data_IF_220124548743
#
_entry.id   IF_220124548743
#
_cell.length_a   1.000
_cell.length_b   1.000
_cell.length_c   1.000
_cell.angle_alpha   90.00
_cell.angle_beta   90.00
_cell.angle_gamma   90.00
#
_symmetry.space_group_name_H-M   'P 1'
#
loop_
_entity.id
_entity.type
_entity.pdbx_description
1 polymer ?
#
# COMPACT_ATOMS: atom_id res chain seq x y z
N UNK A 1 -52.54 3.14 33.31
CA UNK A 1 -52.36 2.17 31.79
C UNK A 1 -53.23 0.93 32.23
N UNK A 2 -53.50 0.94 31.19
CA UNK A 2 -54.52 -0.97 31.03
C UNK A 2 -53.73 -2.13 30.87
N UNK A 3 -54.02 -2.90 31.39
CA UNK A 3 -53.37 -3.95 31.18
C UNK A 3 -52.63 -4.81 29.82
N UNK A 4 -53.48 -4.46 28.82
CA UNK A 4 -53.43 -4.78 27.53
C UNK A 4 -52.18 -4.03 26.94
N UNK A 5 -51.82 -2.54 27.21
CA UNK A 5 -50.96 -2.17 26.17
C UNK A 5 -49.27 -2.51 26.52
N UNK A 6 -49.43 -2.87 28.02
CA UNK A 6 -48.07 -3.59 28.85
C UNK A 6 -47.97 -4.43 28.21
N UNK A 7 -49.09 -5.63 28.45
CA UNK A 7 -48.35 -6.99 27.49
C UNK A 7 -48.18 -6.76 25.92
N UNK A 8 -48.93 -5.92 25.06
CA UNK A 8 -48.33 -5.90 23.48
C UNK A 8 -47.17 -5.14 23.63
N UNK A 9 -46.86 -4.08 24.43
CA UNK A 9 -45.05 -3.68 24.58
C UNK A 9 -43.93 -5.03 24.94
N UNK A 10 -44.60 -6.07 26.08
CA UNK A 10 -43.15 -7.26 26.03
C UNK A 10 -43.36 -7.82 25.00
N UNK A 11 -44.88 -8.28 24.82
CA UNK A 11 -44.51 -9.21 23.56
C UNK A 11 -44.02 -8.78 22.34
N UNK A 12 -43.94 -7.53 22.25
CA UNK A 12 -43.04 -6.82 20.69
C UNK A 12 -41.82 -6.85 21.07
N UNK A 13 -41.36 -6.57 22.41
CA UNK A 13 -40.03 -6.62 22.67
C UNK A 13 -39.57 -8.37 23.02
N UNK A 14 -40.45 -9.09 23.16
CA UNK A 14 -40.01 -10.53 23.31
C UNK A 14 -39.79 -11.10 21.62
N UNK A 15 -40.38 -10.72 20.92
CA UNK A 15 -40.41 -11.14 19.53
C UNK A 15 -39.35 -9.89 18.85
N UNK A 16 -39.14 -9.08 18.88
CA UNK A 16 -38.02 -8.38 18.76
C UNK A 16 -36.58 -9.36 18.94
N UNK A 17 -36.73 -9.57 20.49
CA UNK A 17 -34.93 -10.61 20.80
C UNK A 17 -35.24 -11.24 20.63
N UNK A 18 -36.30 -12.49 19.85
CA UNK A 18 -36.05 -13.50 19.33
C UNK A 18 -35.89 -13.38 17.90
N UNK A 19 -36.35 -12.43 17.04
CA UNK A 19 -36.18 -12.19 16.28
C UNK A 19 -34.38 -11.29 15.81
N UNK A 20 -34.16 -10.59 16.59
CA UNK A 20 -32.28 -10.55 17.20
C UNK A 20 -31.63 -11.14 17.01
N UNK A 21 -32.26 -12.38 17.79
CA UNK A 21 -31.20 -13.97 18.24
C UNK A 21 -31.17 -14.90 16.97
N UNK A 22 -32.52 -14.87 15.80
CA UNK A 22 -32.60 -15.29 14.89
C UNK A 22 -31.91 -14.98 13.75
N UNK A 23 -31.69 -13.75 13.82
CA UNK A 23 -30.79 -12.57 12.93
C UNK A 23 -28.93 -12.74 13.17
N UNK A 24 -29.24 -13.47 14.54
CA UNK A 24 -27.83 -13.60 14.60
C UNK A 24 -27.57 -15.49 14.32
N UNK A 25 -28.37 -16.31 13.89
CA UNK A 25 -28.35 -17.34 13.22
C UNK A 25 -27.34 -17.68 12.28
N UNK A 26 -26.27 -17.93 13.02
CA UNK A 26 -25.09 -18.43 11.96
C UNK A 26 -24.17 -17.29 11.13
N UNK A 27 -23.75 -16.77 11.44
CA UNK A 27 -22.58 -15.56 10.93
C UNK A 27 -21.44 -16.84 10.17
N UNK A 28 -21.33 -17.08 8.90
CA UNK A 28 -20.42 -18.16 8.40
C UNK A 28 -19.41 -17.84 9.31
N UNK A 29 -18.41 -18.62 9.85
CA UNK A 29 -17.16 -18.87 10.61
C UNK A 29 -16.43 -18.05 9.75
N UNK A 30 -15.93 -16.60 10.34
CA UNK A 30 -14.69 -15.75 10.12
C UNK A 30 -13.59 -17.36 9.38
N UNK A 31 -13.30 -16.71 8.27
CA UNK A 31 -12.25 -17.26 6.98
C UNK A 31 -11.32 -17.19 7.93
N UNK A 32 -10.26 -18.67 8.39
CA UNK A 32 -9.28 -18.60 8.56
C UNK A 32 -8.11 -18.04 8.33
N UNK A 33 -7.36 -17.50 8.60
CA UNK A 33 -5.58 -16.87 7.53
C UNK A 33 -5.07 -18.44 7.62
N UNK A 34 -4.48 -18.33 7.03
CA UNK A 34 -3.38 -19.84 6.53
C UNK A 34 -2.18 -18.95 5.81
N UNK A 35 -1.19 -19.87 6.68
CA UNK A 35 0.10 -19.37 6.39
C UNK A 35 0.85 -20.61 5.58
N UNK A 36 1.34 -20.33 4.79
CA UNK A 36 2.47 -21.07 4.05
C UNK A 36 4.12 -20.79 4.22
N UNK A 37 4.78 -22.02 4.48
CA UNK A 37 6.80 -21.31 4.68
C UNK A 37 7.16 -21.86 3.44
N UNK A 38 7.21 -20.80 2.82
CA UNK A 38 8.62 -21.26 2.09
C UNK A 38 9.99 -21.69 2.12
N UNK A 39 9.97 -22.96 1.76
CA UNK A 39 11.62 -23.65 2.71
C UNK A 39 12.61 -23.95 1.51
N UNK A 40 11.84 -23.28 -0.13
CA UNK A 40 13.62 -23.61 -1.06
C UNK A 40 13.15 -21.82 -1.06
N UNK A 41 14.57 -21.41 -1.71
CA UNK A 41 15.08 -20.07 -2.14
C UNK A 41 14.98 -20.73 -3.81
N UNK A 42 14.66 -22.24 -4.41
CA UNK A 42 14.45 -22.37 -5.68
C UNK A 42 13.61 -22.14 -6.64
N UNK A 43 13.47 -21.84 -7.83
CA UNK A 43 12.65 -21.58 -8.61
C UNK A 43 12.15 -22.48 -9.26
N UNK A 44 10.79 -22.61 -8.88
CA UNK A 44 10.13 -23.87 -10.07
C UNK A 44 8.89 -23.19 -10.56
N UNK A 45 8.48 -24.17 -11.78
CA UNK A 45 7.22 -22.97 -12.68
C UNK A 45 6.45 -24.29 -12.98
N UNK A 46 4.82 -24.20 -13.11
CA UNK A 46 3.78 -25.53 -13.30
C UNK A 46 4.93 -26.08 -14.64
N UNK A 47 4.41 -27.33 -14.97
CA UNK A 47 4.03 -28.40 -14.11
C UNK A 47 5.12 -28.46 -12.84
N UNK A 48 5.13 -28.34 -11.49
CA UNK A 48 5.78 -27.81 -10.53
C UNK A 48 6.28 -29.52 -9.90
N UNK A 49 7.55 -29.48 -10.19
CA UNK A 49 7.92 -31.29 -9.08
C UNK A 49 7.61 -31.68 -8.13
N UNK A 50 7.92 -32.94 -7.96
CA UNK A 50 7.34 -32.95 -6.16
C UNK A 50 8.90 -33.89 -5.59
N UNK A 51 9.30 -32.75 -4.82
CA UNK A 51 10.59 -33.24 -4.47
C UNK A 51 10.55 -32.85 -2.91
N UNK A 52 9.46 -32.12 -2.75
CA UNK A 52 9.30 -32.43 -1.11
C UNK A 52 9.74 -31.09 -0.60
N UNK A 53 10.13 -30.20 -1.18
CA UNK A 53 10.16 -28.91 -1.03
C UNK A 53 9.28 -27.69 -1.37
N UNK A 54 9.35 -26.10 -1.01
CA UNK A 54 8.11 -25.54 -0.87
C UNK A 54 8.85 -24.49 -1.12
N UNK A 55 8.69 -23.93 -2.39
CA UNK A 55 9.23 -23.07 -3.77
C UNK A 55 8.08 -21.68 -3.20
N UNK A 56 8.40 -20.73 -3.73
CA UNK A 56 7.96 -19.71 -4.05
C UNK A 56 6.51 -19.57 -5.27
N UNK A 57 6.99 -20.17 -6.14
CA UNK A 57 6.47 -20.57 -7.20
C UNK A 57 4.70 -21.72 -6.63
N UNK A 58 5.39 -22.90 -5.77
CA UNK A 58 4.31 -23.48 -5.47
C UNK A 58 3.29 -23.16 -4.14
N UNK A 59 4.24 -22.48 -3.32
CA UNK A 59 3.37 -21.70 -2.13
C UNK A 59 2.62 -20.69 -3.21
N UNK A 60 2.35 -19.99 -4.17
CA UNK A 60 1.36 -18.72 -4.66
C UNK A 60 0.83 -19.85 -5.56
N UNK A 61 0.90 -21.13 -6.62
CA UNK A 61 0.17 -22.33 -6.32
C UNK A 61 -1.12 -22.76 -5.85
N UNK A 62 -0.28 -23.15 -4.48
CA UNK A 62 -1.45 -23.80 -3.34
C UNK A 62 -1.84 -22.22 -2.88
N UNK A 63 -1.68 -21.33 -2.51
CA UNK A 63 -2.32 -20.35 -1.94
C UNK A 63 -3.71 -20.09 -2.92
N UNK A 64 -3.26 -20.02 -4.42
CA UNK A 64 -4.21 -19.64 -5.57
C UNK A 64 -5.35 -21.23 -5.26
N UNK A 65 -5.01 -22.54 -5.39
CA UNK A 65 -5.64 -23.47 -4.88
C UNK A 65 -6.48 -24.26 -4.11
N UNK A 66 -6.07 -23.20 -3.00
CA UNK A 66 -6.45 -23.61 -1.66
C UNK A 66 -6.49 -24.71 -1.25
N UNK A 67 -5.30 -25.32 -1.59
CA UNK A 67 -4.63 -26.91 -1.49
C UNK A 67 -3.33 -27.42 -1.50
N UNK A 68 -3.07 -27.96 -0.91
CA UNK A 68 -1.33 -28.35 -0.97
C UNK A 68 -0.54 -28.59 -1.90
N UNK A 69 0.41 -28.01 -2.68
CA UNK A 69 1.32 -28.25 -3.42
C UNK A 69 2.60 -28.81 -2.90
N UNK A 70 3.27 -29.58 -3.44
CA UNK A 70 3.94 -30.34 -2.91
C UNK A 70 4.37 -30.30 -1.28
N UNK A 71 5.97 -29.83 -1.05
CA UNK A 71 5.92 -29.56 0.59
C UNK A 71 5.52 -28.07 1.11
N UNK A 72 5.07 -27.29 0.53
CA UNK A 72 4.16 -26.28 0.53
C UNK A 72 2.70 -26.86 1.67
N UNK A 73 2.89 -27.27 3.03
CA UNK A 73 2.33 -27.21 3.82
C UNK A 73 1.86 -26.12 4.96
N UNK A 74 0.35 -26.30 5.14
CA UNK A 74 -0.53 -24.89 5.87
C UNK A 74 -1.36 -25.31 6.64
N UNK A 75 -1.91 -24.51 7.83
CA UNK A 75 -2.23 -24.55 8.99
C UNK A 75 -4.08 -24.70 8.58
N UNK A 76 -4.28 -24.27 7.25
CA UNK A 76 -5.55 -24.16 7.09
C UNK A 76 -6.26 -24.04 5.57
N UNK A 77 -5.53 -25.14 5.08
CA UNK A 77 -6.07 -25.19 3.82
C UNK A 77 -7.88 -25.80 3.87
N UNK A 78 -8.67 -24.72 2.91
CA UNK A 78 -9.83 -25.29 2.45
C UNK A 78 -10.28 -23.92 3.00
N UNK A 79 -10.27 -22.99 3.69
CA UNK A 79 -10.56 -21.93 4.83
C UNK A 79 -11.02 -20.70 4.26
N UNK A 80 -11.00 -20.61 2.64
CA UNK A 80 -11.46 -19.71 2.15
C UNK A 80 -11.08 -18.09 2.38
N UNK A 81 -10.25 -17.86 3.28
CA UNK A 81 -9.52 -17.01 4.33
C UNK A 81 -8.08 -16.24 3.70
N UNK A 82 -7.88 -15.17 3.58
CA UNK A 82 -6.44 -14.63 3.30
C UNK A 82 -5.09 -16.05 3.75
N UNK A 83 -4.02 -15.08 3.03
CA UNK A 83 -2.95 -16.15 2.51
C UNK A 83 -1.81 -15.52 3.22
N UNK A 84 -0.70 -16.12 3.85
CA UNK A 84 0.10 -15.18 4.34
C UNK A 84 1.68 -16.19 3.99
N UNK A 85 2.09 -15.87 2.84
CA UNK A 85 3.52 -16.43 2.04
C UNK A 85 4.63 -15.99 3.00
N UNK A 86 5.33 -16.63 3.49
CA UNK A 86 6.50 -16.20 4.84
C UNK A 86 7.78 -16.88 3.64
N UNK A 87 8.46 -15.84 3.61
CA UNK A 87 9.88 -16.00 3.19
C UNK A 87 10.89 -16.23 3.97
N UNK A 88 11.89 -16.76 3.56
CA UNK A 88 13.24 -16.65 4.71
C UNK A 88 14.11 -15.18 4.66
N UNK A 89 14.27 -14.94 6.00
CA UNK A 89 14.60 -13.64 6.35
C UNK A 89 16.05 -13.43 5.55
N UNK A 90 15.76 -11.96 4.42
CA UNK A 90 17.41 -11.66 4.02
C UNK A 90 17.82 -12.64 2.76
N UNK A 91 16.68 -13.84 2.09
CA UNK A 91 16.82 -14.72 1.23
C UNK A 91 16.84 -14.14 0.02
N UNK A 92 17.30 -14.49 -1.05
CA UNK A 92 17.45 -13.96 -2.43
C UNK A 92 16.43 -15.27 -3.30
N UNK A 93 15.63 -14.66 -3.71
CA UNK A 93 14.56 -15.94 -4.50
C UNK A 93 15.04 -15.41 -6.18
N UNK A 94 15.58 -16.07 -6.63
CA UNK A 94 15.84 -15.76 -8.13
C UNK A 94 15.33 -16.44 -9.16
N UNK A 95 14.03 -16.06 -9.82
CA UNK A 95 13.19 -16.57 -11.05
C UNK A 95 14.45 -16.66 -11.72
N UNK A 96 14.30 -17.69 -13.19
CA UNK A 96 15.20 -17.98 -13.89
C UNK A 96 14.28 -18.40 -15.09
N UNK A 97 13.31 -18.55 -15.08
CA UNK A 97 12.65 -18.97 -16.41
C UNK A 97 10.99 -18.94 -16.28
N UNK A 98 10.25 -18.61 -17.31
CA UNK A 98 8.94 -18.10 -17.04
C UNK A 98 7.88 -19.08 -16.91
N UNK A 99 7.20 -18.63 -15.78
CA UNK A 99 6.11 -19.40 -15.37
C UNK A 99 4.71 -19.76 -16.39
N UNK A 100 4.16 -18.37 -16.57
CA UNK A 100 3.03 -18.27 -17.55
C UNK A 100 3.31 -17.31 -18.32
N UNK A 101 2.29 -17.00 -19.28
CA UNK A 101 2.03 -15.74 -20.19
C UNK A 101 0.72 -14.72 -19.86
N UNK A 102 0.20 -15.21 -19.08
CA UNK A 102 -1.29 -14.47 -18.75
C UNK A 102 -0.96 -13.17 -18.74
N UNK A 103 -1.45 -12.44 -19.72
CA UNK A 103 -1.14 -10.96 -19.46
C UNK A 103 0.40 -10.46 -19.78
N UNK A 104 1.20 -11.51 -20.87
CA UNK A 104 2.42 -11.28 -20.95
C UNK A 104 3.21 -12.27 -20.18
N UNK A 105 4.59 -12.59 -20.17
CA UNK A 105 5.33 -13.70 -19.25
C UNK A 105 5.49 -12.88 -18.16
N UNK A 106 5.22 -14.28 -16.86
CA UNK A 106 5.36 -13.81 -15.78
C UNK A 106 6.49 -15.22 -15.08
N UNK A 107 7.33 -14.65 -14.48
CA UNK A 107 8.14 -15.68 -13.65
C UNK A 107 7.13 -15.93 -12.23
N UNK A 108 6.14 -15.68 -11.79
CA UNK A 108 5.38 -16.60 -11.04
C UNK A 108 4.33 -16.67 -11.37
N UNK A 109 3.04 -17.76 -10.95
CA UNK A 109 1.99 -17.82 -10.27
C UNK A 109 0.54 -16.73 -10.45
N UNK A 110 -0.62 -16.46 -11.10
CA UNK A 110 -1.15 -15.24 -10.86
C UNK A 110 -1.87 -15.47 -9.53
N UNK A 111 -1.78 -13.84 -8.90
CA UNK A 111 -2.67 -13.92 -7.70
C UNK A 111 -4.00 -13.61 -8.21
N UNK A 112 -4.88 -14.61 -7.53
CA UNK A 112 -6.36 -14.41 -7.95
C UNK A 112 -7.09 -14.32 -6.61
N UNK A 113 -6.33 -14.38 -5.57
CA UNK A 113 -7.08 -13.75 -4.20
C UNK A 113 -6.28 -13.07 -2.95
N UNK A 114 -6.25 -13.25 -1.56
CA UNK A 114 -6.01 -12.13 -0.69
C UNK A 114 -4.55 -12.81 -0.28
N UNK A 115 -3.70 -12.56 -0.53
CA UNK A 115 -2.29 -13.19 -0.75
C UNK A 115 -1.66 -12.18 0.31
N UNK A 116 -0.65 -12.16 1.41
CA UNK A 116 0.20 -11.55 2.03
C UNK A 116 1.81 -11.67 1.45
N UNK A 117 2.83 -11.92 0.92
CA UNK A 117 3.79 -12.14 1.04
C UNK A 117 5.09 -11.19 2.16
N UNK A 118 4.95 -11.76 3.02
CA UNK A 118 5.96 -11.74 3.87
C UNK A 118 7.45 -11.53 3.88
N UNK A 119 7.99 -10.42 3.53
CA UNK A 119 8.96 -10.64 2.73
C UNK A 119 10.31 -10.89 3.74
N UNK A 120 10.52 -10.02 4.94
CA UNK A 120 11.81 -10.05 6.05
C UNK A 120 12.85 -9.83 5.32
N UNK A 121 12.99 -8.80 4.58
CA UNK A 121 13.79 -8.12 4.12
C UNK A 121 14.42 -9.11 3.07
N UNK A 122 13.72 -10.11 2.24
CA UNK A 122 13.77 -10.73 1.02
C UNK A 122 14.54 -10.44 -0.14
N UNK A 123 14.71 -10.54 -1.06
CA UNK A 123 14.31 -10.55 -2.39
C UNK A 123 14.03 -11.63 -3.77
N UNK A 124 13.03 -10.98 -3.99
CA UNK A 124 12.52 -11.43 -5.29
C UNK A 124 13.43 -10.82 -6.58
N UNK A 125 14.07 -11.11 -7.53
CA UNK A 125 14.49 -11.26 -8.75
C UNK A 125 14.47 -11.66 -9.96
N UNK A 126 14.16 -11.13 -11.05
CA UNK A 126 14.44 -11.72 -12.23
C UNK A 126 15.94 -12.33 -11.95
N UNK A 127 16.54 -13.17 -12.68
CA UNK A 127 17.89 -13.65 -12.90
C UNK A 127 18.49 -13.14 -14.62
N UNK A 128 19.52 -12.48 -14.11
CA UNK A 128 20.17 -12.15 -15.16
C UNK A 128 20.44 -12.33 -16.82
N UNK A 129 20.38 -13.97 -16.99
CA UNK A 129 20.17 -14.94 -17.81
C UNK A 129 19.15 -15.54 -18.01
N UNK A 130 18.09 -15.27 -17.25
CA UNK A 130 16.60 -15.35 -17.29
C UNK A 130 16.10 -14.58 -18.84
N UNK A 131 15.33 -15.53 -19.00
CA UNK A 131 14.24 -14.47 -20.38
C UNK A 131 13.07 -13.27 -19.83
N UNK A 132 13.56 -12.17 -20.59
CA UNK A 132 12.50 -11.04 -19.80
C UNK A 132 10.85 -11.35 -19.44
N UNK A 133 10.61 -11.33 -18.18
CA UNK A 133 9.40 -11.45 -17.82
C UNK A 133 9.20 -10.36 -16.66
N UNK A 134 7.51 -10.40 -16.17
CA UNK A 134 7.15 -9.61 -14.70
C UNK A 134 7.36 -10.34 -14.12
N UNK A 135 7.80 -9.86 -12.60
CA UNK A 135 7.77 -10.78 -10.92
C UNK A 135 6.85 -11.15 -10.92
N UNK A 136 5.41 -10.31 -10.55
CA UNK A 136 4.27 -10.74 -10.05
C UNK A 136 3.02 -10.53 -10.75
N UNK A 137 2.00 -11.10 -10.77
CA UNK A 137 0.95 -10.93 -11.75
C UNK A 137 -0.92 -10.45 -10.93
N UNK A 138 -1.33 -9.77 -10.65
CA UNK A 138 -2.48 -9.54 -10.03
C UNK A 138 -4.12 -9.23 -10.99
N UNK A 139 -4.83 -10.44 -10.85
CA UNK A 139 -5.80 -10.54 -11.33
C UNK A 139 -7.03 -9.73 -10.80
N UNK A 140 -8.21 -9.43 -11.24
CA UNK A 140 -9.34 -8.67 -11.31
C UNK A 140 -10.03 -8.68 -9.74
N UNK A 141 -9.65 -10.17 -9.46
CA UNK A 141 -9.92 -10.41 -8.52
C UNK A 141 -9.14 -10.76 -6.91
N UNK A 142 -7.52 -10.52 -7.08
CA UNK A 142 -6.69 -10.41 -6.90
C UNK A 142 -6.42 -9.41 -6.15
N UNK A 143 -6.09 -9.63 -4.55
CA UNK A 143 -6.05 -8.86 -3.81
C UNK A 143 -3.98 -9.28 -3.22
N UNK A 144 -3.31 -8.44 -3.75
CA UNK A 144 -1.82 -8.57 -3.54
C UNK A 144 -1.04 -7.68 -2.37
N UNK A 145 -0.75 -8.18 -1.02
CA UNK A 145 0.09 -7.33 -0.01
C UNK A 145 1.61 -7.89 -0.08
N UNK A 146 2.33 -6.90 -0.75
CA UNK A 146 4.27 -7.27 -0.51
C UNK A 146 4.70 -6.02 0.53
N UNK A 147 5.32 -7.21 1.53
CA UNK A 147 5.79 -6.88 3.22
C UNK A 147 7.51 -6.65 2.76
N UNK A 148 8.17 -5.62 3.65
CA UNK A 148 9.42 -5.84 4.09
C UNK A 148 9.98 -6.69 2.40
N UNK A 149 10.03 -6.33 1.51
CA UNK A 149 10.83 -7.30 0.24
C UNK A 149 11.10 -6.31 -0.89
N UNK A 150 12.09 -6.88 -1.56
CA UNK A 150 12.77 -5.74 -2.08
C UNK A 150 12.55 -6.77 -3.39
N UNK A 151 12.12 -5.61 -4.34
CA UNK A 151 11.40 -6.80 -5.96
C UNK A 151 12.67 -5.49 -6.82
N UNK A 152 12.97 -6.60 -7.71
CA UNK A 152 14.11 -6.06 -8.92
C UNK A 152 14.88 -6.92 -10.05
N UNK A 153 14.92 -6.08 -11.12
CA UNK A 153 15.29 -6.30 -12.12
C UNK A 153 14.26 -7.38 -13.17
N UNK A 154 12.72 -7.37 -13.05
CA UNK A 154 11.61 -7.56 -13.37
C UNK A 154 11.69 -6.81 -14.46
N UNK A 155 11.29 -7.53 -16.26
CA UNK A 155 11.49 -7.01 -17.79
C UNK A 155 10.30 -7.33 -18.27
N UNK A 156 9.60 -6.80 -18.58
CA UNK A 156 8.39 -6.72 -19.40
C UNK A 156 8.42 -5.68 -20.47
N UNK A 157 9.11 -5.99 -21.57
CA UNK A 157 9.20 -5.45 -22.48
C UNK A 157 8.63 -5.69 -23.43
N UNK A 158 7.70 -5.81 -24.35
CA UNK A 158 7.34 -6.25 -25.82
C UNK A 158 8.59 -5.54 -26.96
N UNK A 159 8.73 -6.68 -28.29
CA UNK A 159 9.73 -6.10 -29.14
C UNK A 159 9.18 -4.87 -29.79
N UNK A 160 8.50 -3.73 -29.43
CA UNK A 160 8.51 -2.57 -29.75
C UNK A 160 6.44 -2.64 -30.33
N UNK A 161 5.60 -3.21 -29.80
CA UNK A 161 4.04 -3.11 -29.64
C UNK A 161 3.94 -3.00 -28.33
N UNK A 162 2.83 -1.34 -28.12
CA UNK A 162 2.74 -0.90 -27.32
C UNK A 162 1.57 -2.37 -26.13
N UNK A 163 1.99 -1.76 -24.65
CA UNK A 163 1.39 -2.41 -24.04
C UNK A 163 -0.34 -2.48 -24.01
N UNK A 164 -0.72 -1.06 -24.57
CA UNK A 164 -2.31 -0.92 -24.26
C UNK A 164 -2.70 -1.58 -25.93
N UNK A 165 -2.01 -1.79 -27.02
CA UNK A 165 -1.91 -1.98 -28.11
C UNK A 165 -2.38 -3.53 -28.26
N UNK A 166 -1.49 -4.22 -27.49
CA UNK A 166 -1.64 -5.87 -27.66
C UNK A 166 -1.68 -7.10 -26.67
N UNK A 167 -3.15 -6.65 -26.22
CA UNK A 167 -3.39 -7.41 -24.69
C UNK A 167 -2.34 -7.56 -23.47
N UNK A 168 -1.62 -6.81 -23.73
CA UNK A 168 -0.72 -6.57 -22.18
C UNK A 168 0.69 -7.17 -21.86
N UNK A 169 1.98 -6.56 -21.73
CA UNK A 169 3.10 -7.13 -21.33
C UNK A 169 3.87 -6.04 -20.19
N UNK A 170 2.79 -5.25 -19.57
CA UNK A 170 3.79 -4.67 -18.96
C UNK A 170 4.23 -4.56 -16.97
N UNK A 171 4.58 -3.42 -16.23
CA UNK A 171 4.72 -3.59 -15.04
C UNK A 171 5.48 -4.32 -14.54
N UNK A 172 7.18 -3.91 -14.63
CA UNK A 172 7.98 -5.05 -14.47
C UNK A 172 8.48 -5.29 -13.16
N UNK A 173 8.13 -5.03 -12.17
CA UNK A 173 7.73 -5.79 -10.89
C UNK A 173 6.65 -6.19 -10.80
N UNK A 174 5.47 -5.62 -10.99
CA UNK A 174 4.00 -5.37 -10.97
C UNK A 174 2.78 -5.15 -11.84
N UNK A 175 2.09 -6.08 -12.43
CA UNK A 175 0.89 -5.56 -13.14
C UNK A 175 -0.20 -5.85 -12.17
N UNK A 176 -1.15 -4.99 -11.65
CA UNK A 176 -2.23 -4.97 -11.15
C UNK A 176 -3.57 -4.64 -12.47
N UNK A 177 -4.25 -5.96 -12.81
CA UNK A 177 -4.91 -5.84 -13.70
C UNK A 177 -6.15 -6.15 -12.41
N UNK A 178 -7.20 -4.80 -13.08
CA UNK A 178 -8.43 -5.07 -11.82
C UNK A 178 -8.14 -5.15 -10.29
N UNK A 179 -7.30 -5.16 -9.76
CA UNK A 179 -7.20 -6.30 -8.68
C UNK A 179 -6.70 -4.84 -7.68
N UNK A 180 -6.80 -5.27 -6.29
CA UNK A 180 -5.59 -4.40 -5.07
C UNK A 180 -4.34 -5.23 -4.91
N UNK A 181 -3.62 -4.09 -4.32
CA UNK A 181 -2.13 -4.23 -4.57
C UNK A 181 -1.96 -3.16 -3.38
N UNK A 182 -1.30 -3.37 -2.39
CA UNK A 182 -0.43 -2.71 -1.12
C UNK A 182 0.82 -3.37 -0.78
N UNK A 183 1.48 -2.34 -1.26
CA UNK A 183 3.09 -2.14 -1.05
C UNK A 183 3.37 -1.10 0.02
N UNK A 184 4.32 -2.06 1.11
CA UNK A 184 4.29 -1.20 2.72
C UNK A 184 6.06 -1.95 2.89
N UNK A 185 7.20 -1.26 3.30
CA UNK A 185 8.47 -1.50 3.12
C UNK A 185 9.07 -1.94 2.72
N UNK A 186 8.56 -1.50 1.65
CA UNK A 186 9.26 -2.24 0.05
C UNK A 186 10.37 -1.46 -0.68
N UNK A 187 10.89 -2.12 -1.29
CA UNK A 187 11.99 -1.52 -2.41
C UNK A 187 12.25 -2.25 -3.62
N UNK A 188 11.47 -1.31 -4.59
CA UNK A 188 11.39 -1.92 -6.10
C UNK A 188 12.30 -1.07 -6.98
N UNK A 189 13.13 -1.48 -7.09
CA UNK A 189 14.30 -1.06 -8.10
C UNK A 189 15.15 -1.81 -9.61
N UNK A 190 15.18 -1.03 -10.41
CA UNK A 190 15.73 -1.79 -11.73
C UNK A 190 15.00 -2.54 -12.50
N UNK A 191 13.24 -2.15 -12.25
CA UNK A 191 12.23 -2.78 -12.82
C UNK A 191 12.52 -2.14 -14.59
N UNK A 192 12.17 -2.76 -15.33
CA UNK A 192 11.88 -2.45 -16.72
C UNK A 192 11.00 -2.65 -17.32
N UNK A 193 9.78 -1.90 -18.08
CA UNK A 193 9.04 -1.95 -18.84
C UNK A 193 8.31 -0.79 -19.74
N UNK A 194 7.68 -1.25 -20.35
CA UNK A 194 6.99 -0.13 -21.48
C UNK A 194 6.14 1.00 -20.93
N UNK A 195 5.46 0.61 -19.60
CA UNK A 195 4.93 0.88 -18.82
C UNK A 195 4.75 0.63 -17.31
N UNK A 196 5.32 1.85 -16.57
CA UNK A 196 5.28 0.77 -14.73
C UNK A 196 6.62 0.67 -14.99
N UNK A 197 7.75 0.98 -15.23
CA UNK A 197 8.89 0.32 -14.98
C UNK A 197 8.59 -0.53 -13.61
N UNK A 198 8.16 0.08 -12.54
CA UNK A 198 7.99 -1.18 -11.35
C UNK A 198 6.52 -1.33 -10.92
N UNK A 199 5.24 -0.88 -11.26
CA UNK A 199 4.32 -1.05 -10.82
C UNK A 199 3.34 -0.56 -12.31
N UNK A 200 2.74 -1.68 -12.78
CA UNK A 200 1.74 -0.72 -13.36
C UNK A 200 0.16 -1.31 -12.90
N UNK A 201 -0.79 -0.22 -12.83
CA UNK A 201 -2.25 -0.47 -12.35
C UNK A 201 -3.13 0.01 -13.78
N UNK A 202 -3.95 -1.19 -13.86
CA UNK A 202 -5.42 -0.82 -14.87
C UNK A 202 -6.11 -1.62 -14.48
N UNK A 203 -7.22 -0.38 -14.33
CA UNK A 203 -8.92 -0.89 -13.65
C UNK A 203 -8.48 -1.63 -12.14
N UNK A 204 -7.33 -1.29 -11.24
CA UNK A 204 -6.87 -1.56 -10.10
C UNK A 204 -6.74 -0.37 -9.63
N UNK A 205 -6.62 -0.81 -8.08
CA UNK A 205 -6.54 0.23 -7.02
C UNK A 205 -4.90 0.19 -6.50
N UNK A 206 -4.27 0.92 -5.98
CA UNK A 206 -2.66 0.66 -4.84
C UNK A 206 -2.45 1.61 -4.08
N UNK A 207 -2.05 0.54 -3.13
CA UNK A 207 -1.45 1.44 -1.55
C UNK A 207 -0.02 1.53 -1.25
N UNK A 208 0.45 2.30 -1.46
CA UNK A 208 2.13 2.46 -1.56
C UNK A 208 2.47 2.92 -0.09
N UNK A 209 3.14 2.48 0.94
CA UNK A 209 3.45 3.28 2.39
C UNK A 209 5.29 2.81 2.48
N UNK A 210 5.31 3.36 3.42
CA UNK A 210 6.90 3.66 3.83
C UNK A 210 8.22 2.57 2.71
N UNK A 211 7.71 2.74 1.54
CA UNK A 211 8.34 2.15 0.46
C UNK A 211 9.31 3.37 -0.65
N UNK A 212 10.46 2.13 -1.25
CA UNK A 212 10.93 3.21 -2.09
C UNK A 212 11.17 2.33 -3.45
N UNK A 213 10.72 3.82 -4.39
CA UNK A 213 11.00 3.24 -6.15
C UNK A 213 12.10 3.60 -6.67
N UNK A 214 13.41 2.95 -7.03
CA UNK A 214 14.16 4.01 -7.63
C UNK A 214 15.09 2.50 -8.80
N UNK A 215 15.54 3.76 -9.45
CA UNK A 215 16.11 2.99 -10.91
C UNK A 215 15.11 1.99 -12.12
N UNK A 216 13.90 2.20 -11.97
CA UNK A 216 13.26 2.01 -12.59
C UNK A 216 13.13 2.86 -13.54
N UNK A 217 12.39 1.90 -14.45
CA UNK A 217 13.00 2.57 -16.47
C UNK A 217 11.82 1.97 -17.54
N UNK A 218 10.71 3.04 -17.61
CA UNK A 218 9.54 2.95 -18.60
C UNK A 218 10.21 3.43 -20.30
N UNK A 219 10.99 2.00 -21.33
CA UNK A 219 11.58 2.10 -22.09
C UNK A 219 10.43 2.53 -23.54
N UNK A 220 11.05 2.68 -24.53
CA UNK A 220 10.35 2.25 -25.61
C UNK A 220 9.99 3.98 -26.20
N UNK A 221 9.80 4.33 -27.11
CA UNK A 221 9.03 5.47 -28.17
C UNK A 221 8.19 6.04 -27.40
N UNK A 222 6.66 5.41 -26.73
CA UNK A 222 5.82 5.41 -26.24
C UNK A 222 6.08 5.31 -24.41
N UNK A 223 7.19 5.34 -23.85
CA UNK A 223 7.48 4.87 -22.38
C UNK A 223 6.71 5.43 -21.02
N UNK A 224 5.99 5.14 -20.67
CA UNK A 224 5.23 5.71 -19.47
C UNK A 224 5.62 5.38 -17.74
N UNK A 225 5.53 6.28 -16.86
CA UNK A 225 5.49 5.76 -15.53
C UNK A 225 6.43 5.62 -15.31
N UNK A 226 7.94 5.66 -15.23
CA UNK A 226 8.76 4.46 -14.61
C UNK A 226 9.19 4.30 -13.88
N UNK A 227 8.46 4.67 -12.83
CA UNK A 227 8.41 4.37 -11.30
C UNK A 227 6.82 3.21 -11.35
N UNK A 228 6.17 4.06 -11.56
CA UNK A 228 4.58 3.71 -11.60
C UNK A 228 3.84 4.35 -12.70
N UNK A 229 3.06 3.61 -13.23
CA UNK A 229 2.07 3.93 -14.39
C UNK A 229 0.39 3.57 -13.97
N UNK A 230 -0.63 4.65 -14.04
CA UNK A 230 -1.87 4.36 -13.77
C UNK A 230 -2.98 4.63 -14.80
N UNK A 231 -3.40 3.83 -15.03
CA UNK A 231 -4.48 3.83 -16.48
C UNK A 231 -5.96 3.31 -15.56
N UNK A 232 -7.00 4.17 -16.02
CA UNK A 232 -8.33 3.89 -15.10
C UNK A 232 -8.42 4.55 -14.19
N UNK A 233 -9.34 4.47 -14.37
CA UNK A 233 -10.39 5.61 -12.88
C UNK A 233 -10.21 5.40 -11.33
N UNK A 234 -9.46 3.81 -11.10
CA UNK A 234 -9.55 3.12 -9.70
C UNK A 234 -8.46 4.30 -8.98
N UNK A 235 -8.36 4.62 -7.53
CA UNK A 235 -7.15 5.94 -6.71
C UNK A 235 -6.34 4.89 -6.73
N UNK A 236 -4.87 5.68 -6.41
CA UNK A 236 -3.50 4.94 -6.02
C UNK A 236 -3.84 6.24 -4.97
N UNK A 237 -2.74 5.24 -4.12
CA UNK A 237 -2.76 6.49 -2.49
C UNK A 237 -0.92 6.05 -2.21
N UNK A 238 -0.11 6.88 -2.61
CA UNK A 238 0.93 7.04 -2.24
C UNK A 238 1.48 7.77 -0.67
N UNK A 239 2.32 7.36 -0.02
CA UNK A 239 2.55 7.88 1.49
C UNK A 239 3.90 7.67 1.90
N UNK A 240 4.57 8.44 2.63
CA UNK A 240 5.79 8.27 3.50
C UNK A 240 6.40 7.61 2.42
N UNK A 241 6.83 7.73 1.08
CA UNK A 241 7.53 6.67 0.43
C UNK A 241 8.27 7.73 -0.41
N UNK A 242 9.53 7.16 -1.00
CA UNK A 242 10.41 7.99 -1.87
C UNK A 242 10.52 7.46 -3.19
N UNK A 243 10.40 8.14 -3.99
CA UNK A 243 10.46 8.11 -5.78
C UNK A 243 11.39 8.49 -6.60
N UNK A 244 12.35 8.19 -6.60
CA UNK A 244 13.57 8.70 -7.01
C UNK A 244 14.65 7.77 -8.07
N UNK A 245 14.90 8.82 -9.19
CA UNK A 245 15.87 8.09 -10.27
C UNK A 245 15.11 7.26 -10.77
N UNK A 246 13.90 7.24 -11.19
CA UNK A 246 13.54 6.69 -12.33
C UNK A 246 13.03 7.32 -13.87
N UNK A 247 13.27 6.61 -14.47
CA UNK A 247 13.16 7.16 -15.83
C UNK A 247 11.99 6.25 -16.98
N UNK A 248 11.64 7.61 -17.80
CA UNK A 248 10.71 6.86 -18.89
C UNK A 248 10.65 7.58 -20.33
N UNK A 249 10.96 6.72 -21.09
CA UNK A 249 11.20 7.49 -22.77
C UNK A 249 10.46 8.34 -22.94
N UNK A 250 9.23 8.50 -22.56
CA UNK A 250 8.74 9.81 -23.12
C UNK A 250 7.35 10.51 -21.78
N UNK A 251 6.75 10.01 -20.83
CA UNK A 251 5.98 10.39 -19.96
C UNK A 251 5.95 10.06 -18.43
N UNK A 252 6.24 10.97 -17.40
CA UNK A 252 6.18 10.27 -16.06
C UNK A 252 7.00 9.53 -15.55
N UNK A 253 8.27 10.15 -15.19
CA UNK A 253 9.61 9.14 -14.77
C UNK A 253 9.54 8.79 -13.36
N UNK A 254 9.07 9.95 -12.61
CA UNK A 254 8.28 9.28 -11.06
C UNK A 254 7.21 8.05 -11.56
N UNK A 255 5.77 9.03 -12.08
CA UNK A 255 4.77 8.79 -12.06
C UNK A 255 3.72 9.29 -13.81
N UNK A 256 3.23 8.40 -14.31
CA UNK A 256 2.31 8.70 -15.25
C UNK A 256 0.61 8.39 -14.69
N UNK A 257 -0.14 8.99 -14.29
CA UNK A 257 -1.30 9.05 -14.28
C UNK A 257 -2.50 9.51 -14.99
N UNK A 258 -2.97 8.12 -15.28
CA UNK A 258 -4.92 8.77 -15.65
C UNK A 258 -5.46 8.68 -14.95
N UNK A 259 -6.08 8.46 -13.77
CA UNK A 259 -6.92 8.36 -12.52
C UNK A 259 -7.15 9.15 -11.51
N UNK A 260 -7.20 8.71 -10.52
CA UNK A 260 -6.85 9.52 -9.45
C UNK A 260 -6.00 9.04 -8.31
N UNK A 261 -5.14 9.90 -8.00
CA UNK A 261 -3.58 9.74 -7.17
C UNK A 261 -3.92 10.66 -5.91
N UNK A 262 -3.35 10.12 -5.33
CA UNK A 262 -3.44 11.13 -3.30
C UNK A 262 -2.15 10.31 -3.34
N UNK A 263 -1.29 11.98 -2.86
CA UNK A 263 0.47 11.72 -2.82
C UNK A 263 0.49 12.77 -1.35
N UNK A 264 0.88 11.99 -0.20
CA UNK A 264 0.61 12.73 1.58
C UNK A 264 2.35 12.15 1.64
N UNK A 265 3.06 13.50 2.43
CA UNK A 265 4.44 12.76 2.80
C UNK A 265 5.60 12.04 1.90
N UNK A 266 5.65 12.81 0.67
CA UNK A 266 6.15 12.01 -0.56
C UNK A 266 7.47 12.45 -1.30
N UNK A 267 8.50 11.80 -1.33
CA UNK A 267 9.36 12.61 -2.32
C UNK A 267 9.74 12.24 -3.94
N UNK A 268 9.45 13.34 -4.49
CA UNK A 268 9.89 12.62 -5.95
C UNK A 268 11.03 13.54 -6.12
N UNK A 269 12.13 12.85 -6.82
CA UNK A 269 13.28 13.44 -6.63
C UNK A 269 14.35 12.45 -8.16
N UNK A 270 14.78 13.53 -9.09
CA UNK A 270 15.77 12.27 -9.80
C UNK A 270 15.39 12.00 -10.60
N UNK A 271 13.67 12.39 -10.84
CA UNK A 271 13.12 11.12 -11.77
C UNK A 271 13.25 11.74 -13.56
N UNK A 272 12.68 11.23 -14.25
CA UNK A 272 13.09 11.98 -15.87
C UNK A 272 12.33 11.45 -16.86
N UNK A 273 11.61 12.17 -17.91
CA UNK A 273 11.11 11.79 -18.70
C UNK A 273 11.05 13.04 -19.47
N UNK A 274 10.89 13.10 -21.03
CA UNK A 274 10.36 13.92 -22.22
C UNK A 274 8.99 15.46 -21.07
N UNK A 275 8.29 14.45 -20.72
CA UNK A 275 7.10 14.87 -20.48
C UNK A 275 6.78 14.90 -18.74
N UNK A 276 6.99 15.69 -18.19
CA UNK A 276 6.37 15.27 -16.81
C UNK A 276 7.47 14.64 -15.99
N UNK A 277 9.08 15.34 -15.59
CA UNK A 277 10.21 14.33 -15.26
C UNK A 277 9.56 13.77 -13.66
N UNK A 278 9.17 14.24 -12.88
CA UNK A 278 8.68 13.25 -11.70
C UNK A 278 7.60 13.02 -11.76
N UNK A 279 6.39 13.89 -12.45
CA UNK A 279 4.63 13.74 -12.35
C UNK A 279 4.12 14.00 -13.96
N UNK A 280 3.47 13.26 -14.48
CA UNK A 280 2.62 13.45 -15.73
C UNK A 280 1.44 13.11 -15.12
N UNK A 281 0.40 14.16 -15.48
CA UNK A 281 -0.98 13.54 -15.24
C UNK A 281 -2.14 14.01 -16.45
N UNK A 282 -2.25 12.84 -17.09
CA UNK A 282 -3.14 13.39 -18.43
C UNK A 282 -4.65 12.81 -18.11
N UNK A 283 -5.64 13.47 -18.15
CA UNK A 283 -7.11 13.64 -18.41
C UNK A 283 -7.12 12.99 -16.94
N UNK A 284 -6.15 13.08 -16.02
CA UNK A 284 -6.56 12.62 -14.47
C UNK A 284 -6.59 13.42 -13.30
N UNK A 285 -6.56 13.28 -11.78
CA UNK A 285 -6.60 14.22 -11.39
C UNK A 285 -5.51 13.44 -10.11
N UNK A 286 -4.36 14.72 -9.71
CA UNK A 286 -3.17 14.69 -8.52
C UNK A 286 -3.76 14.88 -7.41
N UNK A 287 -3.65 14.65 -6.19
CA UNK A 287 -3.98 16.15 -5.20
C UNK A 287 -2.52 15.19 -4.29
N UNK A 288 -1.67 16.45 -3.95
CA UNK A 288 -0.46 16.55 -3.42
C UNK A 288 -0.79 17.11 -1.70
N UNK A 289 -0.04 16.74 -0.81
CA UNK A 289 0.22 17.10 0.67
C UNK A 289 1.34 17.03 0.83
N UNK A 290 1.93 17.89 1.76
CA UNK A 290 3.21 18.00 2.96
C UNK A 290 4.00 16.97 1.96
N UNK A 291 4.45 17.61 0.41
CA UNK A 291 5.50 16.34 -0.48
C UNK A 291 6.25 17.40 -0.67
N UNK A 292 7.14 16.69 -1.58
CA UNK A 292 8.54 17.22 -1.81
C UNK A 292 8.51 16.95 -3.07
N UNK A 293 8.78 17.52 -4.13
CA UNK A 293 8.80 17.21 -5.80
C UNK A 293 9.97 18.40 -6.31
N UNK A 294 11.59 17.80 -6.73
CA UNK A 294 12.52 18.26 -7.01
C UNK A 294 13.18 17.65 -7.82
N UNK A 295 14.42 18.40 -8.54
CA UNK A 295 15.26 17.97 -8.94
C UNK A 295 15.05 16.60 -10.57
N UNK A 296 13.52 17.17 -11.49
CA UNK A 296 13.76 16.34 -12.28
C UNK A 296 14.80 16.16 -13.38
N UNK A 297 15.51 15.06 -13.86
CA UNK A 297 16.42 15.04 -14.82
C UNK A 297 16.39 15.67 -16.14
N UNK A 298 14.89 15.54 -16.74
CA UNK A 298 14.44 16.22 -17.78
C UNK A 298 12.94 16.37 -17.42
N UNK A 299 12.13 17.06 -18.47
CA UNK A 299 10.75 17.28 -18.54
C UNK A 299 10.11 18.16 -17.74
N UNK A 300 10.88 18.54 -16.41
CA UNK A 300 10.22 19.34 -15.65
C UNK A 300 9.98 18.53 -13.82
N UNK A 301 9.35 19.12 -13.34
CA UNK A 301 8.91 18.29 -12.50
C UNK A 301 7.62 17.97 -12.00
N UNK A 302 6.22 18.46 -12.81
CA UNK A 302 5.30 17.86 -13.29
C UNK A 302 4.56 18.75 -14.45
N UNK A 303 4.09 17.67 -15.54
CA UNK A 303 3.49 18.30 -16.66
C UNK A 303 1.75 17.75 -16.44
N UNK A 304 0.84 18.93 -16.54
CA UNK A 304 -0.28 18.30 -16.95
C UNK A 304 -1.06 18.81 -18.08
N UNK A 305 -1.60 17.35 -18.82
CA UNK A 305 -2.77 17.84 -19.83
C UNK A 305 -4.18 17.25 -19.97
N UNK A 306 -4.93 18.38 -19.70
CA UNK A 306 -6.28 17.66 -19.53
C UNK A 306 -7.24 17.69 -18.26
N UNK A 307 -6.30 17.31 -17.09
CA UNK A 307 -6.17 16.80 -15.94
C UNK A 307 -5.64 18.08 -14.74
N UNK A 308 -6.25 17.44 -13.77
CA UNK A 308 -6.00 18.80 -12.28
C UNK A 308 -4.72 17.85 -12.17
N UNK A 309 -4.06 19.13 -11.35
CA UNK A 309 -3.00 18.72 -10.32
C UNK A 309 -3.59 19.72 -9.16
N UNK A 310 -4.04 19.49 -8.00
CA UNK A 310 -4.30 19.98 -6.73
C UNK A 310 -3.61 20.44 -5.58
N UNK A 311 -3.33 20.82 -5.06
CA UNK A 311 -2.81 21.27 -3.35
C UNK A 311 -3.48 21.26 -2.80
N UNK A 312 -3.53 20.62 -1.63
CA UNK A 312 -4.07 19.97 -0.32
C UNK A 312 -2.98 21.39 1.21
N UNK A 313 -1.96 21.33 0.72
CA UNK A 313 -1.21 22.23 0.94
C UNK A 313 0.34 22.25 1.44
N UNK A 314 1.58 22.78 2.24
CA UNK A 314 2.66 22.51 2.64
C UNK A 314 3.48 21.69 1.97
N UNK A 315 3.13 21.72 0.73
CA UNK A 315 4.01 20.76 -0.59
C UNK A 315 5.26 21.92 -0.80
N UNK A 316 6.68 21.41 -1.31
CA UNK A 316 7.49 21.93 -1.88
C UNK A 316 8.30 21.32 -3.36
N UNK A 317 8.64 22.47 -4.22
CA UNK A 317 8.89 22.35 -5.04
C UNK A 317 10.16 23.46 -5.63
N UNK A 318 11.13 22.64 -6.25
CA UNK A 318 12.18 23.55 -6.95
C UNK A 318 12.35 24.55 -8.09
N UNK A 319 10.77 24.35 -8.40
CA UNK A 319 10.24 24.79 -9.59
C UNK A 319 9.06 25.20 -9.65
N UNK A 320 8.10 25.37 -10.78
CA UNK A 320 7.17 25.98 -10.49
C UNK A 320 5.94 25.56 -11.97
N UNK A 321 6.20 24.56 -11.63
CA UNK A 321 5.35 23.35 -12.80
C UNK A 321 4.37 22.58 -11.85
N UNK A 322 4.60 22.27 -10.89
CA UNK A 322 3.63 21.26 -10.28
C UNK A 322 2.32 21.90 -9.94
N UNK A 323 1.66 23.14 -10.24
CA UNK A 323 0.07 23.94 -10.22
C UNK A 323 -0.36 23.61 -8.57
N UNK A 324 1.18 24.09 -8.15
CA UNK A 324 0.57 24.42 -6.16
C UNK A 324 -0.04 26.07 -6.08
N UNK A 325 -0.80 25.85 -5.18
CA UNK A 325 -1.67 26.68 -4.98
C UNK A 325 -1.91 27.46 -4.07
N UNK A 326 -1.50 26.88 -2.70
CA UNK A 326 -2.04 26.73 -1.13
C UNK A 326 -0.89 28.04 -1.16
N UNK A 327 -1.53 28.75 0.07
CA UNK A 327 -0.64 30.07 1.14
C UNK A 327 1.04 29.19 1.66
N UNK A 328 0.44 27.71 1.64
CA UNK A 328 1.46 27.18 2.81
C UNK A 328 2.18 26.03 2.14
N UNK A 329 2.20 26.70 0.50
CA UNK A 329 3.02 25.30 -0.41
C UNK A 329 4.26 26.28 -0.63
N UNK A 330 5.49 25.53 -0.70
CA UNK A 330 7.12 26.96 -1.50
C UNK A 330 7.20 26.15 -3.08
N UNK A 331 7.18 27.48 -3.19
CA UNK A 331 7.68 27.50 -5.27
C UNK A 331 9.10 27.99 -5.41
N UNK A 332 9.41 27.85 -6.72
CA UNK A 332 10.78 28.20 -6.94
C UNK A 332 11.38 27.98 -5.74
N UNK A 333 11.84 26.85 -5.09
CA UNK A 333 12.39 26.96 -3.89
C UNK A 333 13.60 25.61 -3.52
N UNK A 334 14.68 25.80 -3.62
CA UNK A 334 15.76 24.95 -3.43
C UNK A 334 14.79 23.68 -2.58
N UNK A 335 14.80 22.51 -2.74
CA UNK A 335 13.97 21.48 -1.90
C UNK A 335 15.22 21.17 -0.98
N UNK A 336 16.25 21.77 -0.78
CA UNK A 336 17.60 20.87 -0.13
C UNK A 336 17.43 19.32 0.41
N UNK A 337 17.39 18.52 -0.29
CA UNK A 337 17.88 17.06 -0.53
C UNK A 337 18.51 16.69 -0.49
N UNK A 338 18.82 15.33 0.48
CA UNK A 338 20.14 15.27 0.34
C UNK A 338 20.54 14.11 -0.61
N UNK A 339 21.79 13.17 -0.79
CA UNK A 339 21.28 12.05 -1.46
C UNK A 339 20.82 10.49 -1.11
N UNK A 340 20.44 10.05 -2.02
CA UNK A 340 19.36 8.44 -1.51
C UNK A 340 20.25 8.23 -0.81
N UNK A 341 19.90 7.37 0.72
CA UNK A 341 20.39 6.74 1.85
C UNK A 341 20.22 5.38 1.62
N UNK A 342 20.81 4.54 1.17
CA UNK A 342 21.00 3.42 0.82
C UNK A 342 21.21 2.09 1.48
N UNK A 343 22.14 2.57 2.85
CA UNK A 343 22.70 2.23 4.17
C UNK A 343 21.02 1.31 4.85
N UNK A 344 20.38 1.39 4.58
CA UNK A 344 19.42 0.97 4.90
C UNK A 344 18.58 -0.46 3.74
N UNK A 345 17.36 -1.43 4.52
CA UNK A 345 16.88 -2.08 3.34
C UNK A 345 15.74 -1.09 2.50
N UNK A 346 15.13 -0.57 3.01
CA UNK A 346 14.22 0.57 2.30
C UNK A 346 15.16 2.33 2.06
N UNK A 347 15.83 2.11 0.93
CA UNK A 347 16.38 3.37 1.17
C UNK A 347 15.52 4.74 1.45
N UNK A 348 16.39 5.92 1.43
CA UNK A 348 15.26 7.59 1.69
C UNK A 348 16.30 8.51 1.56
N UNK A 349 15.78 9.20 0.90
CA UNK A 349 16.50 10.77 0.97
C UNK A 349 16.52 11.35 2.25
N UNK A 350 17.52 11.90 2.69
CA UNK A 350 17.27 12.64 4.17
C UNK A 350 17.28 13.80 3.51
N UNK A 351 17.23 15.05 4.37
CA UNK A 351 16.99 16.25 3.76
C UNK A 351 17.96 16.93 4.54
N UNK A 352 19.15 17.95 4.17
CA UNK A 352 19.86 18.67 4.13
C UNK A 352 20.13 20.00 5.05
N UNK A 353 20.44 20.37 6.42
CA UNK A 353 20.53 21.46 7.10
C UNK A 353 19.99 22.45 6.08
N UNK A 354 18.52 22.89 6.67
CA UNK A 354 18.54 24.43 6.15
C UNK A 354 17.68 24.53 4.77
N UNK A 355 17.18 22.73 4.59
CA UNK A 355 15.53 22.91 3.68
C UNK A 355 14.73 23.81 4.02
N UNK A 356 14.05 23.81 2.94
CA UNK A 356 12.93 24.23 2.70
C UNK A 356 11.55 23.77 3.20
N UNK A 357 12.09 22.07 3.47
CA UNK A 357 10.67 21.13 3.84
C UNK A 357 10.92 21.01 5.26
N UNK A 358 11.92 21.63 6.35
CA UNK A 358 12.18 21.51 7.50
C UNK A 358 11.16 22.40 7.90
N UNK A 359 10.56 21.67 9.31
CA UNK A 359 9.15 22.06 10.62
C UNK A 359 8.27 22.96 9.08
N UNK A 360 7.67 22.52 8.07
CA UNK A 360 6.82 23.52 7.14
C UNK A 360 5.55 23.12 7.50
N UNK A 361 5.00 21.99 8.43
CA UNK A 361 3.66 21.83 8.39
C UNK A 361 3.47 21.91 10.08
N UNK A 362 3.15 22.46 10.26
CA UNK A 362 2.55 23.08 12.15
C UNK A 362 2.29 21.68 12.43
N UNK A 363 2.34 21.25 14.17
CA UNK A 363 1.94 20.12 14.93
C UNK A 363 0.25 20.32 15.26
N UNK A 364 -0.18 19.32 14.53
CA UNK A 364 -1.96 19.13 15.18
C UNK A 364 -2.84 19.82 13.52
N UNK A 365 -1.35 19.97 12.73
CA UNK A 365 -2.14 20.43 10.95
C UNK A 365 -1.90 19.51 9.94
N UNK A 366 -2.49 19.74 9.14
CA UNK A 366 -3.11 18.71 7.81
C UNK A 366 -1.79 17.17 8.07
N UNK A 367 -2.74 16.53 9.07
CA UNK A 367 -2.07 15.12 9.32
C UNK A 367 -0.65 15.25 10.00
N UNK A 368 0.00 16.31 10.24
CA UNK A 368 1.47 16.23 10.90
C UNK A 368 0.41 15.85 12.81
N UNK A 369 0.49 15.34 13.14
CA UNK A 369 0.33 14.41 14.75
C UNK A 369 1.32 14.45 15.49
N UNK A 370 1.52 15.43 16.49
CA UNK A 370 2.70 15.12 17.50
C UNK A 370 2.74 13.81 18.14
N UNK A 371 3.72 13.06 18.46
CA UNK A 371 4.40 11.85 18.72
C UNK A 371 3.63 10.57 17.96
N UNK A 372 3.01 11.04 16.79
CA UNK A 372 2.17 9.69 15.88
C UNK A 372 2.18 9.57 14.97
N UNK A 373 2.95 11.02 13.91
CA UNK A 373 3.26 10.15 12.62
C UNK A 373 4.55 10.44 12.88
N UNK A 374 4.57 9.34 11.91
CA UNK A 374 5.81 8.34 11.43
C UNK A 374 6.88 9.31 10.43
N UNK A 375 7.86 9.33 9.99
CA UNK A 375 8.69 9.62 8.62
C UNK A 375 8.73 7.86 7.70
N UNK A 376 9.18 8.05 6.59
CA UNK A 376 9.59 6.35 6.06
C UNK A 376 10.19 5.39 6.79
N UNK A 377 11.11 6.35 7.50
CA UNK A 377 11.85 4.75 8.39
C UNK A 377 10.67 4.82 10.39
N UNK A 378 10.00 5.38 9.97
CA UNK A 378 9.37 5.41 11.60
C UNK A 378 9.72 6.18 12.18
N UNK A 379 10.81 7.27 12.42
CA UNK A 379 10.79 8.19 13.16
C UNK A 379 9.62 9.32 13.04
N UNK A 380 9.58 9.63 14.60
CA UNK A 380 8.00 10.76 15.05
C UNK A 380 8.64 11.78 13.99
N UNK A 381 7.53 12.20 13.55
CA UNK A 381 7.87 13.85 12.78
C UNK A 381 7.50 14.84 13.63
N UNK A 382 6.90 14.91 14.51
CA UNK A 382 6.52 16.70 15.34
C UNK A 382 6.84 16.63 16.99
N UNK A 383 7.42 16.79 17.60
CA UNK A 383 7.52 16.51 18.96
C UNK A 383 8.27 15.36 19.35
N UNK A 384 8.59 14.64 18.86
CA UNK A 384 9.20 13.22 19.66
C UNK A 384 10.90 13.22 20.01
N UNK A 385 10.82 12.20 20.69
CA UNK A 385 12.04 12.36 21.63
C UNK A 385 12.98 11.46 20.31
N UNK A 386 14.12 12.90 20.56
CA UNK A 386 14.95 12.35 18.95
C UNK A 386 14.60 13.14 17.65
N UNK A 387 14.42 14.70 17.79
CA UNK A 387 14.77 15.74 16.59
C UNK A 387 14.00 15.89 15.77
N UNK A 388 12.42 15.63 15.26
CA UNK A 388 11.78 16.49 14.80
C UNK A 388 11.28 17.46 15.40
N UNK A 389 11.28 18.66 14.59
CA UNK A 389 11.18 20.24 15.47
C UNK A 389 10.14 20.30 15.57
N UNK A 390 9.48 21.81 15.88
CA UNK A 390 8.29 21.79 16.16
C UNK A 390 6.93 21.50 15.58
N UNK A 391 7.25 20.84 14.14
CA UNK A 391 6.14 20.68 13.32
C UNK A 391 6.84 19.75 12.13
N UNK A 392 6.13 18.74 11.59
CA UNK A 392 6.90 17.69 10.56
C UNK A 392 7.36 18.16 9.34
N UNK A 393 8.49 17.88 8.82
CA UNK A 393 8.90 17.95 7.85
C UNK A 393 7.74 17.44 6.59
N UNK A 394 7.84 18.19 5.15
CA UNK A 394 7.20 17.58 4.10
C UNK A 394 8.55 16.68 3.48
N UNK A 395 7.58 15.29 2.82
CA UNK A 395 8.53 14.71 1.89
C UNK A 395 8.77 12.99 3.03
N UNK A 396 9.47 12.54 2.05
CA UNK A 396 9.64 11.12 2.85
C UNK A 396 10.23 10.98 4.25
N UNK A 397 11.05 11.99 4.71
CA UNK A 397 11.92 12.02 5.64
C UNK A 397 11.46 13.26 6.70
N UNK A 398 11.97 12.65 8.07
CA UNK A 398 12.47 14.20 9.13
C UNK A 398 13.47 14.33 9.32
N UNK A 399 14.33 15.29 9.30
CA UNK A 399 15.32 16.15 9.79
C UNK A 399 15.82 15.77 11.02
N UNK A 400 16.61 15.06 11.41
CA UNK A 400 17.24 14.99 12.37
C UNK A 400 19.10 15.33 12.43
N UNK A 401 19.56 16.18 13.40
CA UNK A 401 20.68 17.07 13.52
C UNK A 401 21.49 16.27 14.35
N UNK A 402 20.84 14.90 14.74
CA UNK A 402 21.89 13.85 15.48
C UNK A 402 21.98 12.57 14.81
N UNK A 403 22.77 12.19 13.65
CA UNK A 403 22.84 10.92 13.44
C UNK A 403 23.82 10.02 14.02
N UNK A 404 23.51 10.18 15.30
CA UNK A 404 24.18 9.36 16.11
C UNK A 404 23.69 8.26 17.44
N UNK A 405 22.11 8.64 17.37
CA UNK A 405 21.58 8.18 17.98
C UNK A 405 20.66 6.24 17.62
N UNK A 406 21.55 4.75 17.70
CA UNK A 406 21.06 3.73 18.03
C UNK A 406 19.45 3.83 17.33
N UNK A 407 19.18 3.41 17.05
CA UNK A 407 17.60 3.42 16.72
C UNK A 407 17.26 3.27 17.82
N UNK A 408 15.82 3.68 18.90
CA UNK A 408 14.81 3.84 19.45
C UNK A 408 13.99 3.59 18.57
N UNK A 409 14.07 2.39 17.91
CA UNK A 409 12.91 1.78 17.15
C UNK A 409 11.03 2.61 18.40
N UNK A 410 9.96 3.07 17.44
CA UNK A 410 8.91 2.78 18.33
C UNK A 410 9.04 0.87 18.25
N UNK A 411 9.41 0.51 19.94
CA UNK A 411 8.76 -0.40 20.03
C UNK A 411 7.62 -0.94 20.20
N UNK A 412 6.93 0.16 20.19
CA UNK A 412 5.18 0.07 20.20
C UNK A 412 4.72 -0.60 19.03
N UNK A 413 5.38 -0.74 17.95
CA UNK A 413 4.62 -1.07 16.50
C UNK A 413 5.30 -2.46 16.90
N UNK A 414 4.91 -3.26 17.86
CA UNK A 414 4.41 -4.80 17.48
C UNK A 414 3.92 -4.57 16.15
N UNK A 415 4.26 -5.74 15.21
CA UNK A 415 3.09 -5.62 13.94
C UNK A 415 1.86 -6.63 14.54
N UNK A 416 1.12 -5.72 14.55
CA UNK A 416 -0.38 -5.31 15.04
C UNK A 416 -0.69 -6.71 13.71
N UNK A 417 -1.23 -7.55 13.85
CA UNK A 417 -1.87 -7.99 12.63
C UNK A 417 -2.96 -7.45 11.95
N UNK A 418 -2.53 -7.63 10.58
CA UNK A 418 -3.15 -6.68 9.40
C UNK A 418 -5.14 -6.10 10.37
N UNK A 419 -5.50 -5.19 10.25
CA UNK A 419 -6.71 -4.83 11.04
C UNK A 419 -7.89 -5.50 10.61
N UNK A 420 -8.02 -6.47 11.74
CA UNK A 420 -9.12 -7.08 11.77
C UNK A 420 -10.13 -5.98 11.71
N UNK A 421 -11.15 -6.04 10.50
CA UNK A 421 -12.32 -5.12 10.08
C UNK A 421 -13.39 -5.27 11.42
N UNK A 422 -13.48 -6.31 12.01
CA UNK A 422 -14.36 -6.48 13.04
C UNK A 422 -14.17 -6.41 14.32
N UNK A 423 -13.37 -5.35 15.07
CA UNK A 423 -12.74 -5.27 16.33
C UNK A 423 -13.91 -4.07 16.36
N UNK A 424 -14.04 -2.98 15.84
CA UNK A 424 -15.44 -1.97 16.11
C UNK A 424 -16.58 -2.01 16.27
N UNK A 425 -17.02 -3.65 15.37
CA UNK A 425 -18.16 -4.00 15.75
C UNK A 425 -18.64 -4.78 16.85
N UNK A 426 -17.29 -5.02 17.59
CA UNK A 426 -18.19 -5.61 18.33
C UNK A 426 -17.88 -5.03 19.80
N UNK A 427 -17.18 -3.95 19.97
CA UNK A 427 -17.03 -3.32 20.85
C UNK A 427 -18.84 -2.22 20.97
N UNK A 428 -18.98 -1.88 19.57
CA UNK A 428 -20.27 -1.33 19.26
C UNK A 428 -21.96 -1.83 19.59
N UNK A 429 -21.50 -3.45 19.43
CA UNK A 429 -22.41 -4.39 19.94
C UNK A 429 -22.76 -4.63 21.57
N UNK A 430 -21.29 -4.43 21.83
CA UNK A 430 -21.68 -4.41 23.61
C UNK A 430 -21.76 -3.55 24.15
N UNK A 431 -21.55 -2.26 24.10
CA UNK A 431 -22.57 -1.03 24.54
C UNK A 431 -23.99 -0.97 24.03
N UNK A 432 -24.33 -1.53 23.12
CA UNK A 432 -25.82 -1.45 22.61
C UNK A 432 -26.18 -2.02 23.54
N UNK A 433 -25.50 -3.40 23.92
CA UNK A 433 -26.46 -4.62 24.73
C UNK A 433 -26.19 -4.17 26.29
N UNK A 434 -25.21 -3.11 26.62
CA UNK A 434 -25.14 -2.83 28.18
C UNK A 434 -26.01 -1.53 28.16
N UNK A 435 -26.28 -0.81 27.19
CA UNK A 435 -27.40 -0.13 26.89
C UNK A 435 -28.63 -0.70 27.34
N UNK A 436 -29.55 -1.05 26.34
CA UNK A 436 -30.62 -2.13 26.30
C UNK A 436 -30.91 -2.63 28.04
N UNK A 437 -29.51 -3.03 28.23
CA UNK A 437 -29.76 -3.80 29.64
C UNK A 437 -29.91 -3.00 31.02
N UNK A 438 -29.50 -2.10 30.91
CA UNK A 438 -29.52 -0.73 31.67
C UNK A 438 -31.25 -0.31 31.26
N UNK A 439 -31.53 0.12 30.44
CA UNK A 439 -32.84 0.81 30.05
C UNK A 439 -33.94 -0.18 30.17
N UNK A 440 -33.46 -1.23 30.34
CA UNK A 440 -34.49 -2.65 30.49
C UNK A 440 -34.58 -2.38 32.38
N UNK A 441 -33.37 -2.76 33.22
CA UNK A 441 -33.71 -2.78 34.63
C UNK A 441 -33.95 -1.26 35.09
N UNK A 442 -33.95 0.39 34.51
CA UNK A 442 -34.52 1.24 34.89
C UNK A 442 -36.07 1.21 34.76
N UNK A 443 -36.62 0.48 33.56
CA UNK A 443 -38.17 0.65 33.40
C UNK A 443 -38.76 -0.06 34.21
N UNK A 444 -37.75 -1.47 34.76
CA UNK A 444 -38.21 -2.11 35.87
C UNK A 444 -38.55 -1.74 37.06
N UNK A 445 -37.39 -0.94 37.67
CA UNK A 445 -37.71 -0.13 38.52
C UNK A 445 -38.53 0.97 38.44
N UNK A 446 -38.73 1.77 37.91
CA UNK A 446 -39.98 2.41 37.48
C UNK A 446 -41.55 1.81 37.66
N UNK A 447 -41.55 1.03 37.24
CA UNK A 447 -42.80 0.05 37.35
C UNK A 447 -42.46 -0.80 38.95
N UNK A 448 -42.13 -0.96 39.60
CA UNK A 448 -41.84 -1.34 40.80
C UNK A 448 -42.13 -0.58 41.91
N UNK A 449 -41.33 0.69 41.83
CA UNK A 449 -41.75 1.76 42.18
C UNK A 449 -43.62 2.10 42.07
N UNK A 450 -43.62 2.38 41.08
CA UNK A 450 -45.27 2.61 40.93
C UNK A 450 -46.52 1.25 41.75
N UNK A 451 -45.47 0.37 42.09
CA UNK A 451 -47.07 -1.08 42.30
C UNK A 451 -46.48 -0.72 44.03
N UNK A 452 -45.63 -0.30 44.62
CA UNK A 452 -45.66 0.33 46.14
C UNK A 452 -46.03 1.38 46.22
N UNK A 453 -46.26 2.79 45.63
CA UNK A 453 -46.89 3.86 45.65
C UNK A 453 -48.30 3.74 45.72
N UNK A 454 -48.98 2.41 45.19
CA UNK A 454 -50.27 2.39 44.94
C UNK A 454 -51.15 0.83 45.62
N UNK A 455 -51.03 1.07 46.92
CA UNK A 455 -51.61 0.37 47.76
C UNK A 455 -52.11 1.37 48.91
N UNK A 456 -53.12 1.53 49.57
CA UNK A 456 -53.37 2.32 50.33
C UNK A 456 -53.36 1.95 52.22
#
# INVERSE_FOLDING_TARGET
MSQGSLFRRVFVWTALLLGLVALLGTQPAAAKATVILVTSTGHEVAPFVNDGDCTLGEALAAAAADQRIDGCTANHFGSGGPFFIQLAPNATYTLTAIDNTLAGANGLPQITRDVTIQGYNATIERGNNAPNFRLLYVANTGKLTVDSLRLRNGTATSDGTRCQDTGWACGGAILNEGGTVVIRNSFLTNNVAEAGGALMTVDGNATIRYSTFSGNFAVGSQGQGGAIAQFGDLPILIEHSTIVNNDADKRGGGLQNEGAATINFVTFSGNGAELGGNIRNFEGTVTFSNSIIGRASEGGNCASLDGTIGSGGYNVEDANDCEFSQATDRRNTPTGLGTLDSSRFVPVIPLNSGSAAINLIPAGSNGCIAGVTGDQRYFVRANGASQGGSGCDSGAYEFDTNSLITAIKLDNFKQLPPEQPNVALWYGAALLLLFSAWAFRRTIRRYADHLYSSKP
#
